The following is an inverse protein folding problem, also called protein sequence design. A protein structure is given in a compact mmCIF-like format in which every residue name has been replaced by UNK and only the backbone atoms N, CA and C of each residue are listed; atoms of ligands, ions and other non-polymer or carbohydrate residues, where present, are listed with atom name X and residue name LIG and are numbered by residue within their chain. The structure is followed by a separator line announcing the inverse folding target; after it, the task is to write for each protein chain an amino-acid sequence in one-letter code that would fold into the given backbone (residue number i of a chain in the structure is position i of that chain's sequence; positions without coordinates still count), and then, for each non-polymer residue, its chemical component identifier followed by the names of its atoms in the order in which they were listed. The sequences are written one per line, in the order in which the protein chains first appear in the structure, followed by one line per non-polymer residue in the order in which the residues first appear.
data_IF_916759946546
#
_entry.id   IF_916759946546
#
_cell.length_a   1.000
_cell.length_b   1.000
_cell.length_c   1.000
_cell.angle_alpha   90.00
_cell.angle_beta   90.00
_cell.angle_gamma   90.00
#
_symmetry.space_group_name_H-M   'P 1'
#
loop_
_entity.id
_entity.type
_entity.pdbx_description
1 polymer ?
#
# COMPACT_ATOMS: atom_id res chain seq x y z
N UNK A 1 -18.91 27.35 1.34
CA UNK A 1 -18.62 26.01 2.26
C UNK A 1 -19.86 25.40 2.30
N UNK A 2 -20.07 24.05 2.66
CA UNK A 2 -20.98 23.21 2.57
C UNK A 2 -21.01 23.57 3.73
N UNK A 3 -22.47 24.44 4.14
CA UNK A 3 -22.91 24.62 5.52
C UNK A 3 -23.52 23.06 6.47
N UNK A 4 -22.87 22.47 6.51
CA UNK A 4 -23.25 20.90 7.60
C UNK A 4 -21.83 20.49 7.76
N UNK A 5 -22.07 19.66 9.36
CA UNK A 5 -21.00 19.24 9.88
C UNK A 5 -20.65 17.91 9.44
N UNK A 6 -19.32 17.57 9.49
CA UNK A 6 -19.04 15.97 9.03
C UNK A 6 -20.28 14.70 9.31
N UNK A 7 -21.08 14.97 10.39
CA UNK A 7 -21.73 13.86 11.19
C UNK A 7 -23.01 14.22 10.17
N UNK A 8 -23.54 15.29 9.88
CA UNK A 8 -24.81 15.93 9.10
C UNK A 8 -24.68 15.38 7.51
N UNK A 9 -23.37 15.44 7.03
CA UNK A 9 -22.98 14.89 6.09
C UNK A 9 -22.70 13.56 5.61
N UNK A 10 -22.59 12.65 6.83
CA UNK A 10 -22.53 10.74 6.88
C UNK A 10 -23.95 10.73 6.90
N UNK A 11 -24.57 11.20 7.75
CA UNK A 11 -26.17 10.80 7.91
C UNK A 11 -27.06 10.57 6.83
N UNK A 12 -26.63 11.12 5.44
CA UNK A 12 -27.60 10.66 4.00
C UNK A 12 -26.65 9.09 3.98
N UNK A 13 -25.81 8.19 3.78
CA UNK A 13 -25.28 7.39 3.95
C UNK A 13 -25.42 6.11 5.02
N UNK A 14 -25.77 6.26 5.77
CA UNK A 14 -26.68 6.05 6.93
C UNK A 14 -27.67 4.97 6.41
N UNK A 15 -28.59 5.69 6.19
CA UNK A 15 -30.13 5.84 5.64
C UNK A 15 -30.03 4.35 4.61
N UNK A 16 -28.61 4.45 3.88
CA UNK A 16 -28.71 3.41 2.95
C UNK A 16 -28.60 2.07 3.34
N UNK A 17 -29.09 1.13 3.97
CA UNK A 17 -29.59 -0.20 4.32
C UNK A 17 -27.98 -0.82 4.80
N UNK A 18 -27.25 -0.42 5.25
CA UNK A 18 -26.29 -1.87 6.33
C UNK A 18 -26.68 -1.89 7.73
N UNK A 19 -27.57 -3.04 7.14
CA UNK A 19 -28.26 -3.74 8.94
C UNK A 19 -27.34 -4.64 9.05
N UNK A 20 -27.06 -4.42 10.26
CA UNK A 20 -25.84 -5.59 10.66
C UNK A 20 -26.52 -6.96 10.71
N UNK A 21 -25.33 -8.21 10.69
CA UNK A 21 -26.12 -9.49 10.27
C UNK A 21 -26.31 -9.72 11.92
N UNK A 22 -27.42 -10.43 12.69
CA UNK A 22 -27.98 -10.47 13.73
C UNK A 22 -27.52 -12.20 13.33
N UNK A 23 -26.67 -12.57 14.32
CA UNK A 23 -25.27 -13.81 14.74
C UNK A 23 -26.01 -14.84 15.37
N UNK A 24 -27.55 -15.40 14.51
CA UNK A 24 -28.03 -15.90 14.57
C UNK A 24 -29.20 -17.34 13.89
N UNK A 25 -28.03 -18.02 12.65
CA UNK A 25 -28.37 -18.99 12.26
C UNK A 25 -27.21 -20.02 11.61
N UNK A 26 -26.36 -20.74 12.42
CA UNK A 26 -25.64 -21.98 12.23
C UNK A 26 -26.51 -23.14 11.53
N UNK A 27 -26.48 -23.03 9.55
CA UNK A 27 -26.44 -23.91 9.02
C UNK A 27 -26.89 -23.28 7.73
N UNK A 28 -26.09 -24.44 6.88
CA UNK A 28 -25.53 -24.79 5.34
C UNK A 28 -24.93 -23.23 4.44
N UNK A 29 -23.80 -23.27 4.68
CA UNK A 29 -23.18 -22.37 3.18
C UNK A 29 -22.72 -23.15 2.00
N UNK A 30 -23.47 -23.32 1.01
CA UNK A 30 -23.18 -23.95 -0.37
C UNK A 30 -22.47 -22.74 -0.74
N UNK A 31 -21.54 -22.56 -1.95
CA UNK A 31 -20.61 -21.93 -2.11
C UNK A 31 -21.16 -21.00 -2.97
N UNK A 32 -21.66 -20.05 -3.39
CA UNK A 32 -21.83 -19.83 -4.38
C UNK A 32 -21.20 -17.42 -3.68
N UNK A 33 -19.73 -17.64 -4.18
CA UNK A 33 -19.18 -15.87 -4.21
C UNK A 33 -19.67 -15.39 -5.59
N UNK A 34 -20.83 -14.56 -4.80
CA UNK A 34 -21.37 -13.77 -5.98
C UNK A 34 -21.34 -12.12 -5.26
N UNK A 35 -20.88 -11.05 -5.48
CA UNK A 35 -21.32 -10.05 -4.72
C UNK A 35 -22.87 -9.72 -5.08
N UNK A 36 -23.23 -8.53 -4.49
CA UNK A 36 -24.79 -8.73 -4.71
C UNK A 36 -24.39 -7.42 -5.79
N UNK A 37 -25.27 -6.99 -6.30
CA UNK A 37 -25.53 -6.60 -7.64
C UNK A 37 -24.81 -4.86 -7.20
N UNK A 38 -24.25 -3.71 -7.56
CA UNK A 38 -24.10 -2.44 -7.18
C UNK A 38 -25.68 -2.09 -7.04
N UNK A 39 -25.76 -1.85 -6.12
CA UNK A 39 -27.02 -1.01 -5.50
C UNK A 39 -26.70 0.56 -6.67
N UNK A 40 -28.41 0.36 -7.15
CA UNK A 40 -28.66 1.23 -7.99
C UNK A 40 -28.53 2.66 -7.18
N UNK A 41 -27.58 3.71 -8.29
CA UNK A 41 -27.56 4.90 -6.88
C UNK A 41 -28.57 5.17 -7.00
N UNK A 42 -29.15 5.96 -5.77
CA UNK A 42 -30.72 5.99 -5.01
C UNK A 42 -31.06 7.16 -5.73
N UNK A 43 -32.66 7.84 -6.85
CA UNK A 43 -32.94 8.47 -7.50
C UNK A 43 -32.07 10.37 -6.65
N UNK A 44 -32.15 10.38 -5.36
CA UNK A 44 -31.90 11.28 -4.27
C UNK A 44 -30.62 11.71 -4.99
N UNK A 45 -29.76 10.96 -5.44
CA UNK A 45 -28.01 10.95 -5.69
C UNK A 45 -27.78 11.29 -7.56
N UNK A 46 -28.98 11.46 -7.85
CA UNK A 46 -29.03 11.98 -9.47
C UNK A 46 -28.97 13.53 -9.20
N UNK A 47 -29.88 14.18 -8.66
CA UNK A 47 -30.25 15.70 -8.49
C UNK A 47 -28.82 16.62 -8.07
N UNK A 48 -28.26 15.85 -6.83
CA UNK A 48 -27.37 16.88 -6.41
C UNK A 48 -25.75 17.39 -6.93
N UNK A 49 -25.68 18.48 -8.03
CA UNK A 49 -23.97 18.71 -8.04
C UNK A 49 -24.06 18.62 -9.57
N UNK A 50 -23.31 19.75 -9.83
CA UNK A 50 -22.46 19.82 -11.10
C UNK A 50 -21.08 18.38 -10.62
N UNK A 51 -20.24 18.04 -12.19
CA UNK A 51 -19.81 16.93 -11.74
C UNK A 51 -18.45 17.79 -11.02
N UNK A 52 -18.13 16.93 -9.77
CA UNK A 52 -17.15 17.62 -9.10
C UNK A 52 -15.65 17.82 -9.56
N UNK A 53 -15.19 19.10 -9.12
CA UNK A 53 -13.93 19.02 -9.97
C UNK A 53 -12.81 18.16 -9.29
N UNK A 54 -11.47 17.44 -10.82
CA UNK A 54 -10.73 17.13 -9.84
C UNK A 54 -9.68 17.49 -9.22
N UNK A 55 -8.97 16.45 -8.09
CA UNK A 55 -8.23 17.09 -6.89
C UNK A 55 -7.16 17.70 -7.94
N UNK A 56 -6.54 18.67 -6.85
CA UNK A 56 -5.17 18.78 -7.32
C UNK A 56 -4.29 18.52 -6.72
N UNK A 57 -2.63 18.94 -7.39
CA UNK A 57 -1.86 18.48 -6.10
C UNK A 57 -1.16 19.30 -5.74
N UNK A 58 -0.08 19.07 -5.02
CA UNK A 58 0.55 20.21 -3.84
C UNK A 58 1.46 21.04 -4.63
N UNK A 59 1.21 20.80 -6.50
CA UNK A 59 2.34 22.11 -6.88
C UNK A 59 1.65 23.43 -7.08
N UNK A 60 2.16 24.75 -7.21
CA UNK A 60 2.01 26.02 -6.88
C UNK A 60 1.56 26.81 -8.48
N UNK A 61 1.55 25.57 -9.25
CA UNK A 61 1.29 25.79 -10.64
C UNK A 61 -0.08 24.90 -11.48
N UNK A 62 -0.47 24.92 -12.39
CA UNK A 62 -2.12 24.82 -13.25
C UNK A 62 -1.75 23.25 -12.93
N UNK A 63 -2.36 22.17 -12.28
CA UNK A 63 -2.37 20.83 -12.02
C UNK A 63 -3.34 20.39 -13.81
N UNK A 64 -2.59 20.15 -14.52
CA UNK A 64 -2.66 19.21 -15.70
C UNK A 64 -3.62 17.53 -15.50
N UNK A 65 -3.06 17.39 -14.25
CA UNK A 65 -3.66 15.81 -13.97
C UNK A 65 -4.77 15.66 -13.77
N UNK A 66 -5.86 15.02 -14.10
CA UNK A 66 -7.25 15.01 -13.06
C UNK A 66 -7.46 13.58 -12.76
N UNK A 67 -7.02 13.70 -11.03
CA UNK A 67 -7.62 13.03 -10.29
C UNK A 67 -9.11 13.23 -9.91
N UNK A 68 -9.76 12.04 -10.34
CA UNK A 68 -11.55 12.02 -9.82
C UNK A 68 -11.61 11.58 -8.32
N UNK A 69 -12.82 11.96 -7.72
CA UNK A 69 -13.68 10.99 -6.99
C UNK A 69 -13.69 9.53 -7.08
N UNK A 70 -13.68 9.41 -8.26
CA UNK A 70 -13.97 7.96 -8.23
C UNK A 70 -12.75 6.80 -8.02
N UNK A 71 -12.11 7.29 -8.68
CA UNK A 71 -10.62 7.51 -8.76
C UNK A 71 -10.02 6.79 -7.37
N UNK A 72 -10.57 7.84 -6.76
CA UNK A 72 -10.11 7.88 -4.89
C UNK A 72 -10.86 6.54 -3.87
N UNK A 73 -12.09 6.69 -4.85
CA UNK A 73 -12.93 5.43 -4.22
C UNK A 73 -12.38 4.07 -4.81
N UNK A 74 -12.40 3.79 -5.80
CA UNK A 74 -11.52 2.63 -6.54
C UNK A 74 -10.51 1.83 -6.00
N UNK A 75 -9.42 3.33 -5.90
CA UNK A 75 -8.28 3.43 -4.68
C UNK A 75 -8.32 2.33 -3.50
N UNK A 76 -9.40 3.19 -2.91
CA UNK A 76 -9.78 2.96 -1.10
C UNK A 76 -10.40 1.32 -1.69
N UNK A 77 -11.08 0.86 -2.53
CA UNK A 77 -11.56 -0.05 -2.73
C UNK A 77 -10.57 -1.10 -2.65
N UNK A 78 -9.65 -0.97 -3.62
CA UNK A 78 -8.16 -2.08 -3.74
C UNK A 78 -7.38 -1.83 -2.63
N UNK A 79 -7.50 -0.36 -1.79
CA UNK A 79 -6.70 -1.15 -0.88
C UNK A 79 -6.90 -1.66 0.52
N UNK A 80 -8.80 -1.63 0.50
CA UNK A 80 -9.35 -2.66 1.44
C UNK A 80 -8.93 -4.33 1.18
N UNK A 81 -8.87 -4.41 -0.56
CA UNK A 81 -9.18 -5.70 -0.60
C UNK A 81 -7.12 -6.03 -0.65
N UNK A 82 -6.61 -5.41 -0.49
CA UNK A 82 -5.08 -5.97 -0.15
C UNK A 82 -4.78 -5.58 1.06
N UNK A 83 -5.59 -5.39 2.15
CA UNK A 83 -5.39 -5.21 3.67
C UNK A 83 -4.10 -3.81 3.80
N UNK A 84 -4.20 -2.70 2.74
CA UNK A 84 -3.10 -1.80 3.23
C UNK A 84 -3.54 -1.59 4.33
N UNK A 85 -4.69 -1.24 5.62
CA UNK A 85 -4.80 -0.72 6.75
C UNK A 85 -6.16 -1.74 7.01
N UNK A 86 -6.21 -1.31 8.42
CA UNK A 86 -6.87 -2.04 9.38
C UNK A 86 -8.47 -1.09 9.02
N UNK A 87 -9.32 -1.86 9.24
CA UNK A 87 -10.65 -1.48 8.56
C UNK A 87 -11.48 -1.21 10.19
N UNK A 88 -12.45 -0.40 10.34
CA UNK A 88 -13.23 -0.25 11.34
C UNK A 88 -12.02 0.39 12.58
N UNK A 89 -12.92 -0.29 13.85
CA UNK A 89 -12.12 0.45 15.24
C UNK A 89 -10.86 0.00 15.59
N UNK A 90 -10.11 -0.68 13.92
CA UNK A 90 -8.90 -1.31 14.85
C UNK A 90 -7.86 -0.32 14.10
N UNK A 91 -7.99 0.77 13.31
CA UNK A 91 -6.85 2.26 12.63
C UNK A 91 -6.59 2.58 13.66
N UNK A 92 -5.46 3.10 14.41
CA UNK A 92 -5.03 3.54 15.46
C UNK A 92 -4.87 4.90 15.02
N UNK A 93 -5.63 6.03 15.38
CA UNK A 93 -5.78 7.01 14.75
C UNK A 93 -5.18 8.06 15.69
N UNK A 94 -4.57 7.87 16.51
CA UNK A 94 -3.85 8.45 17.35
C UNK A 94 -2.67 8.14 17.05
N UNK A 95 -1.89 7.00 16.72
CA UNK A 95 -0.67 6.81 15.92
C UNK A 95 -0.39 7.69 14.46
N UNK A 96 -1.48 7.37 13.74
CA UNK A 96 -1.55 8.03 12.30
C UNK A 96 -1.30 10.41 12.54
N UNK A 97 -2.05 10.42 13.72
CA UNK A 97 -2.38 11.54 13.95
C UNK A 97 -1.06 12.58 14.76
N UNK A 98 -0.97 11.66 15.46
CA UNK A 98 0.79 11.91 16.29
C UNK A 98 1.73 11.83 15.11
N UNK A 99 2.12 11.12 14.18
CA UNK A 99 3.30 11.08 13.41
C UNK A 99 3.10 11.53 12.50
N UNK A 100 1.82 12.02 11.88
CA UNK A 100 2.08 12.94 10.61
C UNK A 100 2.00 14.52 10.76
N UNK A 101 2.10 15.13 12.34
CA UNK A 101 2.69 16.22 12.38
C UNK A 101 4.50 16.42 12.20
N UNK A 102 5.19 17.95 12.05
CA UNK A 102 6.49 17.69 11.32
C UNK A 102 7.30 17.45 12.52
N UNK A 103 6.67 17.63 13.84
CA UNK A 103 7.75 17.91 15.01
C UNK A 103 7.88 16.41 15.50
N UNK A 104 6.71 15.45 14.98
CA UNK A 104 6.89 13.87 15.37
C UNK A 104 7.50 13.03 14.13
N UNK A 105 7.93 13.46 13.23
CA UNK A 105 8.24 12.39 12.21
C UNK A 105 7.99 13.12 10.33
N UNK A 106 6.61 13.62 10.46
CA UNK A 106 5.95 13.84 8.63
C UNK A 106 6.03 13.00 8.38
N UNK A 107 5.21 11.73 8.91
CA UNK A 107 5.63 10.13 8.14
C UNK A 107 3.93 9.57 8.38
N UNK A 108 3.98 8.59 7.51
CA UNK A 108 2.89 8.20 7.23
C UNK A 108 2.79 6.59 6.50
N UNK A 109 2.15 5.83 7.32
CA UNK A 109 2.00 4.22 6.45
C UNK A 109 1.46 4.45 5.14
N UNK A 110 2.01 3.90 4.04
CA UNK A 110 0.99 4.07 2.75
C UNK A 110 0.68 2.66 2.59
N UNK A 111 1.31 1.22 3.11
CA UNK A 111 0.65 0.29 3.57
C UNK A 111 1.09 -0.14 4.49
N UNK A 112 0.31 -0.73 5.48
CA UNK A 112 0.71 -0.94 6.99
C UNK A 112 1.81 -2.17 6.79
N UNK A 113 2.69 -1.69 7.46
CA UNK A 113 3.56 -3.28 8.03
C UNK A 113 4.74 -2.97 7.23
N UNK A 114 4.44 -2.31 5.84
CA UNK A 114 5.35 -2.76 4.64
C UNK A 114 6.00 -1.19 4.02
N UNK A 115 5.02 -0.34 3.83
CA UNK A 115 5.51 1.09 2.77
C UNK A 115 5.16 2.03 4.05
N UNK A 116 6.50 2.71 4.58
CA UNK A 116 6.23 4.12 5.08
C UNK A 116 6.99 5.10 4.21
N UNK A 117 5.86 6.48 4.32
CA UNK A 117 6.62 7.55 3.54
C UNK A 117 7.08 8.38 4.89
N UNK A 118 8.38 9.17 4.36
CA UNK A 118 8.41 10.42 5.50
C UNK A 118 9.13 11.57 5.04
N UNK A 119 9.56 12.29 5.95
CA UNK A 119 10.11 14.03 5.57
C UNK A 119 11.61 13.59 5.71
N UNK A 120 12.35 14.23 4.88
CA UNK A 120 14.11 13.78 4.90
C UNK A 120 14.97 14.17 6.35
N UNK A 121 15.33 13.42 6.96
CA UNK A 121 16.33 14.07 8.34
C UNK A 121 17.30 15.23 7.70
N UNK A 122 17.77 15.64 8.82
CA UNK A 122 19.11 16.93 9.19
C UNK A 122 20.23 16.32 9.77
N UNK A 123 21.09 16.30 9.91
CA UNK A 123 22.65 16.58 10.77
C UNK A 123 21.89 16.90 12.21
N UNK A 124 20.83 17.58 12.36
CA UNK A 124 21.04 18.44 13.18
C UNK A 124 19.39 19.00 13.79
N UNK A 125 18.89 18.01 14.84
CA UNK A 125 17.95 18.62 15.17
C UNK A 125 17.36 19.70 15.56
N UNK A 126 16.88 21.07 14.75
CA UNK A 126 16.28 22.23 14.82
C UNK A 126 15.45 22.65 14.72
N UNK A 127 14.77 23.80 15.67
CA UNK A 127 13.50 24.52 15.56
C UNK A 127 13.72 26.26 15.39
N UNK A 128 12.66 26.40 14.29
CA UNK A 128 13.31 27.46 13.85
C UNK A 128 12.43 28.89 14.61
N UNK A 129 12.42 29.76 14.54
CA UNK A 129 11.56 31.10 15.29
C UNK A 129 10.27 30.98 14.69
N UNK A 130 10.36 30.17 13.56
CA UNK A 130 8.82 30.00 12.68
C UNK A 130 8.28 29.01 13.14
N UNK A 131 8.73 28.37 13.88
CA UNK A 131 8.16 27.00 14.43
C UNK A 131 8.48 25.40 13.75
N UNK A 132 9.01 25.98 12.58
CA UNK A 132 9.78 25.04 11.87
C UNK A 132 10.88 23.67 12.49
N UNK A 133 10.33 22.34 12.39
CA UNK A 133 11.21 21.35 13.30
C UNK A 133 11.87 20.57 12.16
N UNK A 134 13.02 20.73 12.00
CA UNK A 134 14.07 19.61 11.55
C UNK A 134 14.44 18.15 12.66
N UNK A 135 14.27 17.03 12.10
CA UNK A 135 14.45 15.83 12.82
C UNK A 135 15.96 15.58 12.01
N UNK A 136 16.35 14.58 13.07
CA UNK A 136 17.60 13.67 13.13
C UNK A 136 17.22 12.44 12.83
N UNK A 137 18.13 11.65 12.83
CA UNK A 137 17.77 10.41 12.48
C UNK A 137 17.67 9.51 13.76
N UNK A 138 18.44 9.75 14.77
CA UNK A 138 18.37 8.94 15.67
C UNK A 138 17.13 9.84 16.33
N UNK A 139 15.87 10.76 16.16
CA UNK A 139 14.70 10.67 16.06
C UNK A 139 13.39 9.73 15.83
N UNK A 140 13.88 9.24 14.09
CA UNK A 140 13.53 8.09 13.50
C UNK A 140 13.43 6.34 13.87
N UNK A 141 14.74 6.69 14.69
CA UNK A 141 14.66 4.86 14.55
C UNK A 141 14.05 4.45 15.75
N UNK A 142 13.67 5.04 16.91
CA UNK A 142 12.92 4.34 18.03
C UNK A 142 11.74 3.75 16.99
N UNK A 143 11.38 4.32 16.83
CA UNK A 143 9.80 4.08 15.58
C UNK A 143 10.25 3.06 14.90
N UNK A 144 11.25 3.42 14.01
CA UNK A 144 11.00 2.45 12.96
C UNK A 144 11.63 0.70 13.49
N UNK A 145 12.66 0.74 14.27
CA UNK A 145 12.60 -0.33 15.36
C UNK A 145 11.07 -1.06 15.82
N UNK A 146 10.75 -0.53 16.45
CA UNK A 146 9.39 -0.79 16.81
C UNK A 146 8.02 -1.41 15.84
N UNK A 147 8.43 -0.67 14.77
CA UNK A 147 7.66 -1.01 13.60
C UNK A 147 8.46 -2.26 12.88
N UNK A 148 9.38 -2.26 12.99
CA UNK A 148 9.93 -3.90 12.16
C UNK A 148 10.89 -3.45 10.94
N UNK A 149 10.74 -1.71 11.02
CA UNK A 149 11.85 -1.24 9.74
C UNK A 149 12.79 -1.58 9.15
N UNK A 150 12.97 -2.70 8.06
CA UNK A 150 14.18 -2.96 7.81
C UNK A 150 15.59 -2.48 6.72
N UNK A 151 14.41 -1.14 6.16
CA UNK A 151 15.57 -0.34 4.88
C UNK A 151 14.59 0.85 5.08
N UNK A 152 16.26 2.34 5.05
CA UNK A 152 15.81 3.57 4.78
C UNK A 152 16.01 3.36 3.31
N UNK A 153 15.63 4.43 2.28
CA UNK A 153 16.10 4.54 1.08
C UNK A 153 15.32 6.18 0.75
N UNK A 154 17.24 6.61 0.42
CA UNK A 154 17.18 8.51 0.47
C UNK A 154 17.03 8.76 -0.91
N UNK A 155 16.47 9.62 -1.29
CA UNK A 155 16.10 9.71 -2.67
C UNK A 155 16.65 11.24 -2.85
N UNK A 156 17.11 12.15 -2.26
CA UNK A 156 17.79 13.71 -2.00
C UNK A 156 19.27 13.48 -1.53
N UNK A 157 19.48 14.85 -1.57
CA UNK A 157 20.76 15.41 -1.42
C UNK A 157 21.54 14.46 -0.05
N UNK A 158 22.48 14.09 0.12
CA UNK A 158 23.02 13.62 1.73
C UNK A 158 22.80 14.70 3.00
N UNK A 159 21.61 14.73 3.48
CA UNK A 159 21.65 15.65 4.62
C UNK A 159 21.38 15.35 6.14
N UNK A 160 21.83 13.64 6.44
CA UNK A 160 22.27 13.33 7.66
C UNK A 160 22.97 12.16 6.96
N UNK A 161 23.57 11.97 8.00
CA UNK A 161 24.90 10.32 8.00
C UNK A 161 23.60 9.27 7.86
N UNK A 162 23.77 8.15 6.96
CA UNK A 162 23.37 7.09 6.89
C UNK A 162 23.58 6.01 7.83
N UNK A 163 24.92 5.97 8.37
CA UNK A 163 25.52 5.07 9.15
C UNK A 163 24.93 5.34 10.60
N UNK A 164 24.50 6.70 11.11
CA UNK A 164 22.78 6.12 12.11
C UNK A 164 21.65 5.21 11.97
N UNK A 165 21.73 4.73 10.86
CA UNK A 165 20.50 3.86 10.44
C UNK A 165 20.94 2.58 10.59
N UNK A 166 22.02 2.26 9.88
CA UNK A 166 23.50 1.45 10.02
C UNK A 166 23.39 0.73 11.07
N UNK A 167 23.97 1.25 11.87
CA UNK A 167 24.45 1.03 13.74
C UNK A 167 23.05 0.72 13.92
N UNK A 168 21.93 0.76 13.62
CA UNK A 168 20.79 0.60 14.17
C UNK A 168 19.98 -0.49 14.23
N UNK A 169 20.91 -1.17 12.91
CA UNK A 169 20.16 -2.25 12.55
C UNK A 169 19.19 -2.63 11.01
N UNK A 170 19.14 -0.99 10.70
CA UNK A 170 18.18 -0.60 9.52
C UNK A 170 19.29 -0.67 8.36
N UNK A 171 18.83 -1.47 6.90
CA UNK A 171 19.78 -0.95 5.47
C UNK A 171 19.43 -0.07 5.21
N UNK A 172 20.43 0.48 4.23
CA UNK A 172 20.40 2.24 3.82
C UNK A 172 20.86 2.36 2.34
N UNK A 173 19.44 2.24 1.20
CA UNK A 173 20.31 2.45 0.28
C UNK A 173 20.06 4.01 -0.48
N UNK A 174 21.13 4.54 -0.98
CA UNK A 174 20.87 6.45 -1.77
C UNK A 174 20.61 5.88 -2.98
N UNK A 175 19.44 6.43 -3.86
CA UNK A 175 19.42 6.58 -5.33
C UNK A 175 19.22 8.30 -5.12
N UNK A 176 19.73 8.94 -5.65
CA UNK A 176 19.30 10.20 -5.93
C UNK A 176 18.95 10.84 -7.47
N UNK A 177 17.78 11.44 -6.91
CA UNK A 177 17.08 12.31 -8.68
C UNK A 177 17.03 13.94 -8.27
N UNK A 178 16.90 14.57 -9.10
CA UNK A 178 16.77 16.16 -9.29
C UNK A 178 15.40 16.22 -8.49
N UNK A 179 15.08 17.64 -7.66
CA UNK A 179 13.57 17.20 -6.94
C UNK A 179 12.42 18.18 -7.74
N UNK A 180 11.29 17.62 -7.99
CA UNK A 180 10.66 17.88 -8.89
C UNK A 180 10.47 16.86 -10.39
N UNK A 181 11.54 16.21 -10.53
CA UNK A 181 11.78 16.08 -11.72
C UNK A 181 11.34 14.41 -11.30
N UNK A 182 11.27 14.19 -12.69
CA UNK A 182 10.67 11.72 -12.99
C UNK A 182 12.28 11.31 -12.58
N UNK A 183 12.21 10.13 -11.94
CA UNK A 183 13.37 9.37 -11.55
C UNK A 183 13.76 8.73 -13.12
N UNK A 184 14.74 8.40 -13.76
CA UNK A 184 15.58 7.71 -15.27
C UNK A 184 14.85 6.68 -14.54
N UNK A 185 14.96 5.56 -15.60
CA UNK A 185 13.98 4.16 -15.47
C UNK A 185 15.20 3.37 -15.11
N UNK A 186 16.18 3.17 -14.97
CA UNK A 186 17.51 2.63 -14.31
C UNK A 186 17.72 2.99 -12.43
N UNK A 187 16.89 4.14 -12.21
CA UNK A 187 17.06 4.60 -10.81
C UNK A 187 16.15 3.90 -10.56
N UNK A 188 14.90 4.11 -10.70
CA UNK A 188 13.47 3.45 -10.60
C UNK A 188 13.84 2.14 -10.52
N UNK A 189 14.23 1.32 -11.07
CA UNK A 189 14.37 0.01 -11.20
C UNK A 189 15.47 -0.65 -10.48
N UNK A 190 16.23 0.06 -9.82
CA UNK A 190 17.09 -0.07 -8.15
C UNK A 190 16.34 0.11 -7.32
N UNK A 191 15.73 1.33 -7.25
CA UNK A 191 14.60 1.62 -5.76
C UNK A 191 13.99 0.25 -6.00
N UNK A 192 12.98 0.24 -6.62
CA UNK A 192 11.81 -1.19 -6.96
C UNK A 192 12.68 -2.38 -6.60
N UNK A 193 13.71 -2.59 -6.94
CA UNK A 193 14.63 -3.67 -6.27
C UNK A 193 15.29 -4.26 -5.05
N UNK A 194 15.08 -2.29 -4.64
CA UNK A 194 15.91 -2.36 -2.86
C UNK A 194 14.80 -2.95 -2.14
N UNK A 195 13.40 -2.27 -2.16
CA UNK A 195 11.96 -2.43 -2.20
C UNK A 195 11.50 -4.41 -1.73
N UNK A 196 12.11 -4.86 -3.14
CA UNK A 196 11.82 -6.36 -3.23
C UNK A 196 12.85 -7.15 -2.32
N UNK A 197 13.98 -6.69 -2.48
CA UNK A 197 15.01 -7.67 -1.52
C UNK A 197 14.47 -7.93 0.13
N UNK A 198 13.53 -6.52 0.90
CA UNK A 198 13.49 -6.86 2.33
C UNK A 198 12.33 -8.10 2.51
N UNK A 199 12.78 -8.60 3.82
CA UNK A 199 11.97 -9.85 3.50
C UNK A 199 10.42 -9.17 3.95
N UNK A 200 9.58 -10.49 3.59
CA UNK A 200 8.18 -10.09 4.17
C UNK A 200 7.65 -9.03 5.44
N UNK A 201 8.37 -9.82 6.61
CA UNK A 201 7.86 -9.34 7.67
C UNK A 201 8.16 -7.94 8.37
N UNK A 202 8.93 -7.74 7.38
CA UNK A 202 9.78 -6.64 7.40
C UNK A 202 9.40 -5.24 6.43
N UNK A 203 9.12 -3.58 7.21
CA UNK A 203 8.96 -2.67 6.45
C UNK A 203 10.22 -2.20 5.55
N UNK A 204 9.75 -1.27 4.41
CA UNK A 204 10.77 0.07 4.29
C UNK A 204 10.50 0.91 4.44
N UNK A 205 11.57 2.10 4.98
CA UNK A 205 10.76 3.71 4.70
C UNK A 205 11.48 4.43 3.40
N UNK A 206 10.95 5.03 2.86
CA UNK A 206 11.66 6.08 1.66
C UNK A 206 11.11 7.43 2.27
N UNK A 207 12.26 8.28 1.77
CA UNK A 207 12.02 9.65 1.87
C UNK A 207 12.56 10.35 0.58
N UNK A 208 12.15 11.62 0.49
CA UNK A 208 13.19 12.75 -0.66
C UNK A 208 13.11 13.92 0.70
N UNK A 209 13.23 15.28 0.18
CA UNK A 209 13.10 16.42 1.17
C UNK A 209 11.45 16.24 1.71
N UNK A 210 10.22 16.83 1.21
CA UNK A 210 8.91 16.19 1.90
C UNK A 210 8.35 15.07 1.93
N UNK A 211 9.09 14.21 1.86
CA UNK A 211 8.37 12.54 1.47
C UNK A 211 7.10 12.86 0.41
N UNK A 212 6.91 13.13 -0.41
CA UNK A 212 5.66 13.55 -1.15
C UNK A 212 5.90 13.21 -2.62
N UNK A 213 6.72 14.14 -3.37
CA UNK A 213 6.86 14.21 -5.05
C UNK A 213 7.78 12.47 -5.66
N UNK A 214 8.76 12.86 -4.73
CA UNK A 214 10.07 11.78 -5.40
C UNK A 214 9.79 10.51 -4.77
N UNK A 215 9.26 10.47 -3.34
CA UNK A 215 8.71 9.45 -2.84
C UNK A 215 8.09 8.54 -2.83
N UNK A 216 6.22 9.53 -3.38
CA UNK A 216 5.48 8.57 -3.91
C UNK A 216 5.51 8.40 -5.25
N UNK A 217 6.51 8.74 -6.06
CA UNK A 217 6.86 8.34 -7.60
C UNK A 217 7.68 6.89 -7.83
N UNK A 218 8.64 6.71 -6.35
CA UNK A 218 9.07 5.52 -6.10
C UNK A 218 7.87 4.35 -5.53
N UNK A 219 7.33 4.68 -4.37
CA UNK A 219 6.43 4.00 -3.46
C UNK A 219 5.01 3.74 -5.12
N UNK A 220 4.83 4.58 -5.66
CA UNK A 220 3.69 3.86 -7.08
C UNK A 220 4.02 3.34 -7.60
N UNK A 221 5.22 3.38 -8.12
CA UNK A 221 5.73 2.39 -9.17
C UNK A 221 5.54 0.67 -8.76
N UNK A 222 5.86 1.32 -7.48
CA UNK A 222 5.97 -0.90 -6.64
C UNK A 222 4.66 -0.83 -6.72
N UNK A 223 3.87 0.05 -6.03
CA UNK A 223 2.57 -0.81 -6.11
C UNK A 223 1.41 -1.08 -7.35
N UNK A 224 1.76 -0.05 -8.10
CA UNK A 224 1.38 -0.58 -9.65
C UNK A 224 1.97 -1.59 -10.24
N UNK A 225 3.25 -2.06 -9.95
CA UNK A 225 4.12 -3.91 -10.14
C UNK A 225 2.96 -4.75 -9.21
N UNK A 226 3.23 -4.67 -7.94
CA UNK A 226 3.10 -5.49 -7.14
C UNK A 226 1.52 -5.78 -7.15
N UNK A 227 0.30 -4.64 -6.75
CA UNK A 227 -1.17 -4.84 -6.86
C UNK A 227 -1.96 -4.46 -7.91
N UNK A 228 -1.11 -4.27 -9.25
CA UNK A 228 -1.51 -4.38 -10.68
C UNK A 228 -2.76 -3.37 -10.10
N UNK A 229 -2.52 -2.19 -9.63
CA UNK A 229 -3.35 -0.98 -9.34
C UNK A 229 -2.98 0.00 -10.88
N UNK A 230 -3.87 1.19 -11.03
CA UNK A 230 -3.66 1.93 -12.02
C UNK A 230 -2.92 3.51 -11.00
N UNK A 231 -1.99 4.19 -12.14
CA UNK A 231 -1.56 4.94 -11.62
C UNK A 231 -2.08 5.95 -11.04
N UNK A 232 -3.60 6.52 -11.42
CA UNK A 232 -5.10 7.00 -11.00
C UNK A 232 -5.28 6.31 -9.68
N UNK A 233 -5.23 5.40 -9.52
CA UNK A 233 -5.72 4.44 -8.02
C UNK A 233 -4.77 4.69 -6.97
N UNK A 234 -3.51 4.70 -7.73
CA UNK A 234 -2.28 4.64 -6.44
C UNK A 234 -1.86 5.75 -6.27
N UNK A 235 -2.27 6.63 -6.63
CA UNK A 235 -2.28 8.28 -6.37
C UNK A 235 -2.90 8.93 -5.55
N UNK A 236 -4.61 8.67 -5.81
CA UNK A 236 -5.61 8.50 -5.19
C UNK A 236 -5.05 7.74 -3.55
N UNK A 237 -5.48 6.52 -3.67
CA UNK A 237 -4.68 6.05 -2.32
C UNK A 237 -3.41 6.59 -1.64
N UNK A 238 -2.19 6.91 -2.15
CA UNK A 238 -1.40 7.33 -1.57
C UNK A 238 -1.56 8.86 -0.40
N UNK A 239 -2.34 10.03 -1.72
CA UNK A 239 -3.05 11.49 -0.55
C UNK A 239 -4.12 11.35 0.36
N UNK A 240 -4.93 9.96 0.15
CA UNK A 240 -5.64 9.23 1.11
C UNK A 240 -4.72 9.32 2.85
N UNK A 241 -3.66 8.19 2.44
CA UNK A 241 -2.66 8.53 3.67
C UNK A 241 -1.82 9.02 3.67
N UNK A 242 -1.51 10.22 2.81
CA UNK A 242 -0.12 11.31 3.01
C UNK A 242 -0.69 12.35 1.81
N UNK A 243 -1.11 13.66 2.00
CA UNK A 243 -1.70 14.29 1.12
C UNK A 243 -0.71 15.11 0.52
N UNK A 244 -1.06 15.27 -0.66
CA UNK A 244 0.26 15.96 -1.39
C UNK A 244 0.85 14.98 -2.34
N UNK A 245 1.42 13.72 -1.74
CA UNK A 245 2.00 12.80 -2.94
C UNK A 245 2.06 13.10 -4.25
N UNK A 246 2.97 12.82 -5.28
CA UNK A 246 3.28 12.63 -6.46
C UNK A 246 2.59 14.04 -7.24
N UNK A 247 4.11 14.84 -7.54
CA UNK A 247 3.59 16.13 -8.08
C UNK A 247 4.08 16.41 -9.17
N UNK A 248 3.34 17.18 -10.18
CA UNK A 248 3.44 17.81 -11.41
C UNK A 248 3.92 16.73 -12.55
N UNK A 249 4.82 16.94 -13.04
CA UNK A 249 5.22 15.47 -14.36
C UNK A 249 4.79 14.45 -13.59
N UNK A 250 5.57 14.36 -12.71
CA UNK A 250 5.37 13.08 -11.90
C UNK A 250 3.75 12.04 -12.22
N UNK A 251 3.13 12.76 -11.75
CA UNK A 251 1.58 12.40 -12.03
C UNK A 251 1.81 11.75 -13.76
N UNK A 252 1.99 12.33 -14.54
CA UNK A 252 2.20 11.78 -16.15
C UNK A 252 3.29 10.70 -16.34
N UNK A 253 3.81 10.92 -15.39
CA UNK A 253 5.30 9.84 -15.57
C UNK A 253 4.71 8.18 -14.94
N UNK A 254 4.04 8.44 -13.63
CA UNK A 254 3.43 7.09 -13.30
C UNK A 254 2.60 6.48 -13.92
N UNK A 255 1.56 6.90 -14.83
CA UNK A 255 0.53 6.90 -15.90
C UNK A 255 0.97 6.37 -17.30
N UNK A 256 2.17 6.67 -17.68
CA UNK A 256 3.39 6.41 -18.88
C UNK A 256 3.93 5.07 -18.49
N UNK A 257 4.09 4.80 -17.49
CA UNK A 257 4.64 3.48 -17.41
C UNK A 257 3.95 2.65 -16.69
N UNK A 258 2.79 2.85 -16.14
CA UNK A 258 1.61 1.60 -15.82
C UNK A 258 1.52 0.70 -16.39
N UNK A 259 1.83 0.20 -17.52
CA UNK A 259 1.84 -0.52 -18.16
C UNK A 259 2.70 -1.52 -18.27
N UNK A 260 4.15 -0.91 -18.31
CA UNK A 260 5.53 -1.39 -17.94
C UNK A 260 5.72 -2.45 -16.85
N UNK A 261 4.91 -1.58 -15.49
CA UNK A 261 5.01 -1.99 -14.17
C UNK A 261 4.15 -3.44 -13.82
N UNK A 262 3.02 -3.31 -14.69
CA UNK A 262 2.09 -4.11 -14.54
C UNK A 262 2.29 -5.40 -15.27
N UNK A 263 2.98 -5.47 -16.29
CA UNK A 263 3.95 -6.72 -17.29
C UNK A 263 4.77 -6.98 -16.31
N UNK A 264 5.64 -6.46 -15.47
CA UNK A 264 7.01 -6.54 -15.07
C UNK A 264 6.19 -7.33 -14.04
N UNK A 265 5.23 -6.43 -13.07
CA UNK A 265 4.66 -7.52 -11.89
C UNK A 265 4.06 -8.94 -12.38
N UNK A 266 3.10 -9.02 -13.34
CA UNK A 266 2.47 -10.62 -13.85
C UNK A 266 3.85 -11.22 -14.34
N UNK A 267 4.89 -10.71 -15.09
CA UNK A 267 6.08 -11.87 -15.24
C UNK A 267 6.47 -12.54 -13.63
N UNK A 268 6.71 -11.19 -12.72
CA UNK A 268 7.03 -11.70 -11.15
C UNK A 268 6.16 -12.55 -10.52
N UNK A 269 5.00 -12.94 -10.55
CA UNK A 269 3.90 -13.03 -9.99
C UNK A 269 3.75 -14.78 -10.92
N UNK A 270 4.16 -14.85 -12.27
CA UNK A 270 4.03 -16.30 -12.78
C UNK A 270 5.51 -17.33 -12.52
N UNK A 271 6.54 -16.50 -12.29
CA UNK A 271 7.70 -16.99 -12.41
C UNK A 271 7.74 -17.92 -11.17
N UNK A 272 7.12 -17.02 -9.30
CA UNK A 272 6.58 -17.06 -8.23
C UNK A 272 6.05 -18.94 -8.48
N UNK A 273 5.10 -18.75 -9.35
CA UNK A 273 3.82 -19.72 -9.23
C UNK A 273 4.32 -20.95 -9.53
N UNK A 274 5.33 -20.51 -10.98
CA UNK A 274 6.08 -22.09 -11.71
C UNK A 274 7.45 -22.33 -10.53
N UNK A 275 8.04 -21.91 -9.73
CA UNK A 275 8.87 -21.87 -8.84
C UNK A 275 8.46 -23.12 -8.07
N UNK A 276 6.61 -22.41 -7.24
CA UNK A 276 6.66 -22.91 -6.26
C UNK A 276 6.06 -24.37 -6.75
N UNK A 277 5.23 -24.51 -8.06
CA UNK A 277 4.60 -25.63 -8.90
C UNK A 277 5.75 -26.93 -8.79
N UNK A 278 7.57 -26.63 -9.53
CA UNK A 278 8.07 -27.12 -9.61
C UNK A 278 8.96 -27.65 -8.00
N UNK A 279 8.74 -27.10 -6.94
CA UNK A 279 8.94 -27.62 -5.58
C UNK A 279 7.91 -28.52 -4.97
N UNK A 280 7.32 -28.67 -5.53
CA UNK A 280 6.26 -29.82 -4.72
C UNK A 280 6.77 -31.08 -5.02
N UNK A 281 7.34 -32.13 -4.16
CA UNK A 281 7.46 -33.44 -4.60
C UNK A 281 6.24 -33.86 -4.88
N UNK A 282 7.08 -35.15 -6.49
CA UNK A 282 5.71 -35.87 -6.58
C UNK A 282 5.63 -37.01 -5.51
N UNK A 283 4.58 -37.44 -5.31
CA UNK A 283 3.92 -38.41 -4.29
C UNK A 283 4.14 -39.71 -4.88
N UNK A 284 5.03 -40.40 -5.33
CA UNK A 284 4.85 -41.70 -5.92
C UNK A 284 4.15 -42.09 -5.74
N UNK A 285 2.64 -42.57 -5.92
CA UNK A 285 1.30 -43.51 -5.98
C UNK A 285 2.36 -44.91 -5.71
N UNK A 286 2.61 -45.50 -4.28
CA UNK A 286 2.38 -46.69 -3.80
C UNK A 286 1.24 -47.44 -4.35
N UNK A 287 0.88 -48.23 -5.37
CA UNK A 287 -0.17 -48.79 -5.15
C UNK A 287 0.09 -50.22 -4.06
N UNK A 288 -0.62 -50.27 -3.15
CA UNK A 288 -1.04 -51.40 -2.12
C UNK A 288 -0.93 -52.64 -2.99
N UNK A 289 -0.37 -53.60 -3.04
CA UNK A 289 -0.79 -54.81 -3.33
C UNK A 289 -1.33 -55.63 -1.86
N UNK A 290 -2.18 -55.69 -1.93
CA UNK A 290 -2.83 -56.95 -0.64
C UNK A 290 -2.84 -58.40 -1.16
N UNK A 291 -2.09 -59.33 -0.85
CA UNK A 291 -2.29 -60.51 -0.95
C UNK A 291 -3.32 -61.23 -0.44
N UNK A 292 -4.38 -61.82 -1.24
CA UNK A 292 -5.94 -62.50 -0.68
C UNK A 292 -5.28 -63.75 0.36
N UNK A 293 -5.71 -63.97 1.93
CA UNK A 293 -5.16 -64.58 2.04
C UNK A 293 -6.30 -65.91 1.96
N UNK A 294 -5.70 -67.05 1.45
CA UNK A 294 -5.98 -68.84 1.15
C UNK A 294 -7.08 -69.67 2.21
N UNK A 295 -7.89 -69.35 2.63
CA UNK A 295 -8.53 -70.65 3.44
C UNK A 295 -8.41 -71.68 3.38
N UNK A 296 -8.06 -72.55 4.38
CA UNK A 296 -7.81 -73.91 4.82
C UNK A 296 -8.67 -74.58 4.72
N UNK A 297 -8.97 -75.71 3.81
CA UNK A 297 -9.96 -76.89 3.82
C UNK A 297 -10.54 -77.70 5.39
N UNK A 298 -11.78 -77.61 4.80
CA UNK A 298 -12.27 -78.75 5.74
C UNK A 298 -12.52 -80.07 5.38
N UNK A 299 -12.53 -81.25 5.72
CA UNK A 299 -12.89 -82.74 5.05
C UNK A 299 -14.07 -83.34 4.94
N UNK A 300 -13.93 -83.89 4.07
CA UNK A 300 -15.42 -84.24 3.91
C UNK A 300 -16.07 -85.65 4.71
N UNK A 301 -17.65 -85.90 5.41
CA UNK A 301 -17.73 -87.27 5.37
C UNK A 301 -19.48 -87.13 5.61
N UNK A 302 -19.86 -87.76 4.11
CA UNK A 302 -21.10 -88.76 4.79
C UNK A 302 -22.39 -87.83 4.50
#
# INVERSE_FOLDING_TARGET
ELNRTPEEAFRGFSMAGYKPLDNHNKQQRSMTSSNPPPLPLSVVGRQTNAGLPPFHDASPYRCAYELTLIDCLRALVKARQFNFFDWGDKFDVKEYEHFEQVENGDLNWIVKGKILAFAGPSYTKNVSPEGYCTLSPGDYIPYFQRKNVGLVVRLNQKNYDEQQFIDAGIDHVEEFYTDGSCPHMSILQRVVASFEKIPHEKGFAVHCKAGLGRTGTCIGAYLMKHYRMTAKEVIGWMRICRPGMVIGPQQQFLEKIEGLMWQEGDAMRHLAREAQSSSMPMQTQQQGYYPSKENPSSPSSR
#
